data_IF_857267830515
#
_entry.id   IF_857267830515
#
_cell.length_a   1.000
_cell.length_b   1.000
_cell.length_c   1.000
_cell.angle_alpha   90.00
_cell.angle_beta   90.00
_cell.angle_gamma   90.00
#
_symmetry.space_group_name_H-M   'P 1'
#
loop_
_entity.id
_entity.type
_entity.pdbx_description
1 polymer ?
#
# COMPACT_ATOMS: atom_id res chain seq x y z
N UNK A 1 8.12 -11.02 8.70
CA UNK A 1 8.04 -9.73 8.17
C UNK A 1 9.83 -9.60 7.68
N UNK A 2 10.01 -9.45 6.38
CA UNK A 2 10.75 -9.12 5.32
C UNK A 2 11.70 -7.63 5.82
N UNK A 3 12.99 -7.80 5.81
CA UNK A 3 13.67 -6.84 6.34
C UNK A 3 13.59 -5.35 5.04
N UNK A 4 12.73 -4.34 4.86
CA UNK A 4 12.97 -3.26 4.08
C UNK A 4 14.01 -2.86 3.23
N UNK A 5 13.97 -2.71 2.01
CA UNK A 5 15.34 -2.80 1.08
C UNK A 5 16.05 -1.18 1.30
N UNK A 6 17.08 -0.99 1.21
CA UNK A 6 17.87 0.33 0.93
C UNK A 6 17.91 0.84 -0.01
N UNK A 7 17.67 2.23 0.03
CA UNK A 7 17.74 2.76 -1.06
C UNK A 7 19.53 3.17 -1.82
N UNK A 8 20.40 2.87 -1.20
CA UNK A 8 21.86 3.56 -1.33
C UNK A 8 22.01 3.00 -2.79
N UNK A 9 21.97 2.03 -3.12
CA UNK A 9 21.99 1.32 -4.59
C UNK A 9 20.78 1.37 -5.66
N UNK A 10 19.59 2.22 -5.03
CA UNK A 10 18.16 1.81 -6.12
C UNK A 10 17.62 0.50 -5.33
N UNK A 11 16.26 0.42 -5.70
CA UNK A 11 15.42 -0.79 -5.23
C UNK A 11 14.60 -1.13 -6.03
N UNK A 12 14.54 -2.52 -6.84
CA UNK A 12 13.36 -2.89 -7.35
C UNK A 12 12.22 -4.12 -6.60
N UNK A 13 10.84 -3.96 -7.20
CA UNK A 13 9.60 -4.55 -6.59
C UNK A 13 9.51 -5.33 -7.40
N UNK A 14 8.78 -6.80 -7.59
CA UNK A 14 7.91 -7.09 -7.89
C UNK A 14 6.29 -7.51 -7.15
N UNK A 15 5.60 -6.55 -7.92
CA UNK A 15 4.38 -6.16 -7.41
C UNK A 15 3.52 -7.38 -7.64
N UNK A 16 3.84 -7.96 -8.55
CA UNK A 16 2.93 -9.42 -8.98
C UNK A 16 3.52 -10.73 -7.35
N UNK A 17 4.89 -10.39 -7.63
CA UNK A 17 4.86 -11.69 -6.45
C UNK A 17 4.74 -11.23 -4.92
N UNK A 18 4.97 -9.91 -4.79
CA UNK A 18 4.90 -9.77 -3.25
C UNK A 18 3.60 -9.23 -3.18
N UNK A 19 2.28 -9.14 -4.05
CA UNK A 19 0.90 -8.90 -3.43
C UNK A 19 0.44 -10.41 -3.67
N UNK A 20 1.19 -11.31 -4.19
CA UNK A 20 0.78 -12.64 -3.83
C UNK A 20 1.06 -13.09 -2.39
N UNK A 21 2.10 -13.12 -1.54
CA UNK A 21 3.17 -13.02 -0.53
C UNK A 21 1.97 -12.45 0.15
N UNK A 22 1.52 -11.30 0.21
CA UNK A 22 0.40 -10.32 1.30
C UNK A 22 -0.58 -11.18 1.54
N UNK A 23 -1.15 -11.90 -0.02
CA UNK A 23 -2.50 -12.67 0.08
C UNK A 23 -2.68 -13.77 0.84
N UNK A 24 -1.09 -14.33 0.98
CA UNK A 24 -0.98 -15.61 1.70
C UNK A 24 -0.66 -15.71 3.53
N UNK A 25 -0.54 -14.32 3.74
CA UNK A 25 -0.44 -13.63 4.91
C UNK A 25 -1.76 -14.16 5.73
N UNK A 26 -1.66 -14.48 7.67
CA UNK A 26 -2.97 -14.83 8.03
C UNK A 26 -3.57 -13.49 8.45
N UNK A 27 -2.66 -12.75 8.57
CA UNK A 27 -3.32 -10.79 8.92
C UNK A 27 -4.50 -10.84 7.75
N UNK A 28 -3.80 -10.70 6.33
CA UNK A 28 -4.66 -10.62 5.38
C UNK A 28 -6.19 -11.53 5.40
N UNK A 29 -6.19 -13.21 6.05
CA UNK A 29 -7.38 -13.88 5.86
C UNK A 29 -8.08 -13.68 7.06
N UNK A 30 -7.47 -13.12 8.44
CA UNK A 30 -8.00 -12.49 9.35
C UNK A 30 -9.12 -10.98 9.47
N UNK A 31 -8.21 -10.06 9.13
CA UNK A 31 -8.33 -8.53 8.98
C UNK A 31 -9.37 -8.41 7.33
N UNK A 32 -8.49 -8.84 6.05
CA UNK A 32 -9.19 -8.38 5.24
C UNK A 32 -8.15 -7.33 4.29
N UNK A 33 -7.29 -7.03 4.98
CA UNK A 33 -6.04 -6.19 4.57
C UNK A 33 -4.78 -6.81 5.09
N UNK A 34 -3.91 -6.29 4.73
CA UNK A 34 -2.24 -6.11 5.18
C UNK A 34 -1.25 -5.40 4.76
N UNK A 35 -0.10 -4.44 5.14
CA UNK A 35 0.99 -3.93 4.67
C UNK A 35 2.02 -4.00 4.97
N UNK A 36 2.68 -4.01 3.41
CA UNK A 36 4.49 -4.41 4.01
C UNK A 36 5.08 -3.43 3.74
N UNK A 37 5.44 -2.19 4.38
CA UNK A 37 7.13 -1.67 4.51
C UNK A 37 7.78 -1.96 3.42
N UNK A 38 8.13 -1.29 1.86
CA UNK A 38 9.51 -2.30 0.94
C UNK A 38 10.65 -1.64 1.40
N UNK A 39 10.54 0.29 1.99
CA UNK A 39 11.44 0.40 1.66
C UNK A 39 11.17 1.71 2.44
N UNK A 40 12.75 2.07 3.46
CA UNK A 40 12.40 3.44 4.47
C UNK A 40 13.82 3.67 4.40
N UNK A 41 13.43 5.03 3.80
CA UNK A 41 14.94 5.86 3.29
C UNK A 41 14.80 7.33 4.19
N UNK A 42 15.14 8.09 4.65
CA UNK A 42 14.49 9.01 5.82
C UNK A 42 14.12 9.77 4.94
N UNK A 43 14.00 10.13 3.58
CA UNK A 43 13.05 10.85 2.60
C UNK A 43 11.79 10.35 2.00
N UNK A 44 12.24 8.86 1.91
CA UNK A 44 10.87 8.24 1.16
C UNK A 44 11.18 7.01 1.95
N UNK A 45 9.72 6.45 1.56
CA UNK A 45 8.94 5.04 2.10
C UNK A 45 7.51 4.96 1.47
N UNK A 46 8.70 3.44 0.92
CA UNK A 46 7.60 2.60 0.44
C UNK A 46 6.50 1.67 0.62
N UNK A 47 5.33 1.76 0.97
CA UNK A 47 4.28 0.83 1.83
C UNK A 47 3.52 0.01 0.43
N UNK A 48 3.66 -0.85 0.33
CA UNK A 48 2.40 -2.26 -0.35
C UNK A 48 1.45 -2.74 0.76
N UNK A 49 0.49 -2.20 0.06
CA UNK A 49 -1.06 -2.29 1.10
C UNK A 49 -1.73 -3.65 0.13
N UNK A 50 -2.46 -4.18 0.98
CA UNK A 50 -3.33 -5.28 0.00
C UNK A 50 -4.46 -5.60 0.63
N UNK A 51 -5.79 -4.97 0.10
CA UNK A 51 -7.30 -5.22 0.87
C UNK A 51 -7.86 -5.39 -0.05
N UNK A 52 -8.73 -6.72 0.27
CA UNK A 52 -9.60 -7.83 0.33
C UNK A 52 -10.76 -6.65 -0.54
N UNK A 53 -11.74 -7.15 -1.51
CA UNK A 53 -13.05 -6.67 -2.18
C UNK A 53 -14.42 -5.96 -1.02
N UNK A 54 -14.04 -4.58 -0.63
CA UNK A 54 -15.21 -4.30 -0.02
C UNK A 54 -14.45 -4.03 1.43
N UNK A 55 -13.46 -4.73 1.79
CA UNK A 55 -12.21 -4.24 2.98
C UNK A 55 -11.87 -2.83 3.24
N UNK A 56 -12.20 -1.94 4.43
CA UNK A 56 -11.78 -0.80 4.83
C UNK A 56 -10.15 -0.77 5.74
N UNK A 57 -9.28 0.28 5.32
CA UNK A 57 -8.27 0.57 6.13
C UNK A 57 -8.45 1.74 7.00
N UNK A 58 -8.46 1.88 8.31
CA UNK A 58 -9.01 2.49 9.24
C UNK A 58 -8.17 4.16 8.74
N UNK A 59 -9.25 5.09 9.13
CA UNK A 59 -8.01 6.63 9.32
C UNK A 59 -6.70 6.72 9.34
N UNK A 60 -5.55 7.01 8.65
CA UNK A 60 -4.28 7.17 8.87
C UNK A 60 -4.20 8.61 8.54
N UNK A 61 -3.37 8.97 9.56
CA UNK A 61 -2.83 10.37 9.10
C UNK A 61 -1.88 9.99 9.19
N UNK A 62 -0.78 10.70 8.22
CA UNK A 62 0.48 10.94 7.77
C UNK A 62 0.84 11.73 8.40
N UNK A 63 1.39 12.30 8.98
CA UNK A 63 2.61 14.00 9.22
C UNK A 63 3.40 14.10 7.96
N UNK A 64 3.29 13.68 7.03
CA UNK A 64 4.18 13.90 5.94
C UNK A 64 3.16 13.66 3.94
N UNK A 65 3.86 14.39 3.23
CA UNK A 65 3.18 14.16 1.93
C UNK A 65 3.24 12.86 1.64
N UNK A 66 2.44 12.08 1.42
CA UNK A 66 2.00 10.78 0.77
C UNK A 66 1.34 10.67 -0.09
N UNK A 67 1.65 9.69 -1.48
CA UNK A 67 1.14 9.40 -2.28
C UNK A 67 0.30 8.26 -2.55
N UNK A 68 -0.79 8.19 -3.20
CA UNK A 68 -1.64 6.35 -3.21
C UNK A 68 -1.72 6.10 -4.91
N UNK A 69 -1.21 5.21 -5.00
CA UNK A 69 -1.30 4.94 -6.62
C UNK A 69 -1.92 3.21 -6.41
N UNK A 70 -3.17 3.25 -7.12
CA UNK A 70 -4.06 1.83 -7.33
C UNK A 70 -2.92 0.92 -8.47
N UNK A 71 -2.68 -0.41 -8.05
CA UNK A 71 -1.71 -1.63 -8.76
C UNK A 71 -2.65 -2.47 -9.44
N UNK A 72 -3.91 -2.63 -8.68
CA UNK A 72 -5.09 -3.88 -9.25
C UNK A 72 -6.13 -3.23 -8.48
N UNK A 73 -7.39 -3.45 -9.48
CA UNK A 73 -8.86 -3.12 -8.59
C UNK A 73 -9.34 -1.51 -8.82
N UNK A 74 -9.89 -1.03 -7.68
CA UNK A 74 -10.09 0.39 -7.54
C UNK A 74 -10.42 0.39 -6.09
N UNK A 75 -10.25 1.91 -5.81
CA UNK A 75 -10.16 2.16 -3.93
C UNK A 75 -11.03 3.49 -4.65
N UNK A 76 -12.09 3.59 -2.95
CA UNK A 76 -12.70 4.74 -2.83
C UNK A 76 -11.39 4.99 -1.53
N UNK A 77 -10.65 6.52 -1.72
CA UNK A 77 -10.39 7.34 -0.82
C UNK A 77 -11.20 8.54 0.03
N UNK A 78 -11.40 8.19 1.58
CA UNK A 78 -11.84 9.56 2.45
C UNK A 78 -11.09 10.78 1.88
N UNK A 79 -11.21 11.88 2.13
CA UNK A 79 -10.14 12.88 2.04
C UNK A 79 -11.11 14.29 2.77
N UNK A 80 -10.35 14.86 4.02
CA UNK A 80 -11.23 15.68 4.26
C UNK A 80 -12.44 16.14 3.76
N UNK A 81 -11.93 16.56 2.83
CA UNK A 81 -13.15 17.70 1.67
C UNK A 81 -14.40 16.99 0.72
N UNK A 82 -13.71 15.63 0.33
CA UNK A 82 -14.37 15.24 -0.83
C UNK A 82 -13.74 13.34 -0.90
N UNK A 83 -14.38 12.64 -1.42
CA UNK A 83 -14.33 11.14 -1.42
C UNK A 83 -13.52 11.10 -2.95
N UNK A 84 -12.19 10.59 -3.32
CA UNK A 84 -12.09 10.51 -4.54
C UNK A 84 -12.08 8.66 -4.91
N UNK A 85 -11.82 8.65 -6.29
CA UNK A 85 -12.00 7.38 -6.83
C UNK A 85 -10.66 7.14 -7.56
N UNK A 86 -10.50 6.06 -7.27
CA UNK A 86 -9.16 5.56 -8.12
C UNK A 86 -9.28 4.55 -8.41
N UNK A 87 -8.75 3.89 -9.95
CA UNK A 87 -8.93 3.26 -10.72
C UNK A 87 -7.40 2.62 -11.36
N UNK A 88 -6.84 1.51 -10.87
CA UNK A 88 -5.43 0.84 -11.97
C UNK A 88 -4.50 1.96 -12.84
N UNK A 89 -3.47 2.40 -12.13
CA UNK A 89 -2.80 3.28 -12.71
C UNK A 89 -2.58 4.78 -12.49
N UNK A 90 -3.96 5.32 -11.79
CA UNK A 90 -3.98 6.54 -10.86
C UNK A 90 -2.98 6.47 -9.62
N UNK A 91 -2.91 7.52 -9.62
CA UNK A 91 -2.46 8.25 -8.46
C UNK A 91 -2.75 9.47 -7.48
N UNK A 92 -2.65 9.33 -6.65
CA UNK A 92 -2.77 11.23 -5.95
C UNK A 92 -1.99 11.10 -5.05
#
# INVERSE_FOLDING_TARGET
MSRPASAEHGAVFDFASLTRELREEESYAREGHTARTLLRAPDLRVILVVVRAGGTISEHHAQVTATVHVLAGKIRLQLPNRPVHLEVGQFL
#
